data_IF_955410694818
#
_entry.id   IF_955410694818
#
_cell.length_a   1.000
_cell.length_b   1.000
_cell.length_c   1.000
_cell.angle_alpha   90.00
_cell.angle_beta   90.00
_cell.angle_gamma   90.00
#
_symmetry.space_group_name_H-M   'P 1'
#
loop_
_entity.id
_entity.type
_entity.pdbx_description
1 polymer ?
#
# COMPACT_ATOMS: atom_id res chain seq x y z
N UNK A 1 -11.38 -14.76 11.07
CA UNK A 1 -12.77 -14.19 11.92
C UNK A 1 -13.29 -13.16 10.12
N UNK A 2 -12.11 -12.32 9.90
CA UNK A 2 -12.66 -11.70 8.68
C UNK A 2 -12.78 -12.43 7.37
N UNK A 3 -12.02 -13.37 7.15
CA UNK A 3 -11.77 -14.37 6.03
C UNK A 3 -13.65 -14.92 6.21
N UNK A 4 -13.04 -16.01 7.11
CA UNK A 4 -14.95 -16.47 7.14
C UNK A 4 -16.06 -15.70 7.57
N UNK A 5 -16.29 -14.34 7.87
CA UNK A 5 -17.22 -13.00 7.46
C UNK A 5 -17.38 -12.83 6.66
N UNK A 6 -16.64 -13.09 5.20
CA UNK A 6 -16.44 -12.59 4.22
C UNK A 6 -17.04 -13.63 2.93
N UNK A 7 -16.60 -15.25 3.54
CA UNK A 7 -17.27 -16.52 2.36
C UNK A 7 -18.52 -16.59 3.34
N UNK A 8 -19.49 -16.14 4.42
CA UNK A 8 -20.91 -15.97 5.06
C UNK A 8 -21.47 -14.65 4.57
N UNK A 9 -20.69 -13.82 4.06
CA UNK A 9 -21.38 -12.53 3.44
C UNK A 9 -21.91 -13.19 1.76
N UNK A 10 -20.73 -13.50 0.89
CA UNK A 10 -20.77 -14.24 -0.24
C UNK A 10 -22.33 -14.87 -0.34
N UNK A 11 -22.34 -16.12 0.78
CA UNK A 11 -23.04 -16.68 0.57
C UNK A 11 -24.86 -16.02 1.05
N UNK A 12 -25.11 -15.33 1.79
CA UNK A 12 -25.96 -14.61 2.04
C UNK A 12 -26.72 -13.79 1.30
N UNK A 13 -28.04 -13.99 0.10
CA UNK A 13 -28.71 -13.37 -0.58
C UNK A 13 -28.97 -11.91 -0.63
N UNK A 14 -29.43 -12.08 0.43
CA UNK A 14 -30.33 -10.42 0.93
C UNK A 14 -29.14 -9.18 1.46
N UNK A 15 -28.07 -9.69 1.63
CA UNK A 15 -26.88 -8.59 1.78
C UNK A 15 -26.31 -7.76 0.26
N UNK A 16 -26.32 -6.25 0.34
CA UNK A 16 -25.94 -5.76 -0.72
C UNK A 16 -24.52 -5.65 -0.75
N UNK A 17 -24.25 -5.38 -1.94
CA UNK A 17 -22.82 -5.98 -2.95
C UNK A 17 -22.07 -4.91 -2.39
N UNK A 18 -21.98 -3.87 -2.25
CA UNK A 18 -21.44 -2.52 -1.94
C UNK A 18 -20.93 -3.38 -0.17
N UNK A 19 -21.68 -3.59 0.38
CA UNK A 19 -21.04 -4.05 1.76
C UNK A 19 -20.52 -5.14 1.97
N UNK A 20 -20.52 -5.98 0.90
CA UNK A 20 -19.42 -7.33 0.42
C UNK A 20 -18.70 -6.79 -0.08
N UNK A 21 -18.77 -5.63 -0.92
CA UNK A 21 -17.17 -5.06 -1.60
C UNK A 21 -16.37 -4.20 0.00
N UNK A 22 -16.93 -4.01 0.69
CA UNK A 22 -16.27 -3.02 2.38
C UNK A 22 -15.72 -4.03 3.10
N UNK A 23 -16.21 -5.23 3.02
CA UNK A 23 -15.67 -5.93 3.85
C UNK A 23 -14.30 -7.14 3.26
N UNK A 24 -14.29 -7.05 1.78
CA UNK A 24 -13.27 -7.78 1.36
C UNK A 24 -12.05 -6.68 0.87
N UNK A 25 -12.06 -5.48 0.69
CA UNK A 25 -11.41 -4.26 0.97
C UNK A 25 -10.52 -4.24 2.61
N UNK A 26 -11.58 -4.52 3.44
CA UNK A 26 -10.66 -4.69 4.70
C UNK A 26 -10.17 -5.56 4.76
N UNK A 27 -10.68 -7.08 4.21
CA UNK A 27 -9.80 -8.42 4.41
C UNK A 27 -8.71 -8.26 3.58
N UNK A 28 -8.22 -7.64 2.70
CA UNK A 28 -7.74 -7.19 2.01
C UNK A 28 -6.28 -6.44 2.22
N UNK A 29 -6.62 -5.23 3.20
CA UNK A 29 -6.31 -4.02 3.96
C UNK A 29 -5.36 -4.93 5.33
N UNK A 30 -6.50 -5.75 5.79
CA UNK A 30 -5.54 -6.11 6.94
C UNK A 30 -4.76 -7.40 6.35
N UNK A 31 -5.03 -8.32 5.54
CA UNK A 31 -3.67 -8.84 5.30
C UNK A 31 -2.24 -8.30 4.66
N UNK A 32 -2.38 -7.08 3.71
CA UNK A 32 -1.36 -6.55 3.64
C UNK A 32 -0.34 -6.07 5.31
N UNK A 33 -1.50 -5.52 6.02
CA UNK A 33 -0.79 -5.04 7.19
C UNK A 33 0.17 -6.01 7.86
N UNK A 34 -1.04 -7.79 7.92
CA UNK A 34 -0.49 -9.06 8.34
C UNK A 34 0.55 -9.04 8.09
N UNK A 35 0.94 -9.07 6.70
CA UNK A 35 2.35 -9.26 6.02
C UNK A 35 3.60 -8.65 6.06
N UNK A 36 2.96 -7.29 5.93
CA UNK A 36 4.00 -6.32 6.43
C UNK A 36 5.49 -6.76 7.54
N UNK A 37 3.60 -6.74 8.57
CA UNK A 37 4.38 -7.04 9.95
C UNK A 37 4.83 -8.36 10.33
N UNK A 38 4.82 -9.21 9.51
CA UNK A 38 5.13 -11.19 9.49
C UNK A 38 6.48 -10.56 8.68
N UNK A 39 6.40 -10.06 7.57
CA UNK A 39 7.97 -10.06 7.19
C UNK A 39 9.14 -9.12 7.85
N UNK A 40 8.63 -7.71 8.22
CA UNK A 40 9.00 -7.25 9.37
C UNK A 40 9.92 -7.60 10.36
N UNK A 41 9.39 -8.52 11.16
CA UNK A 41 9.59 -9.34 12.16
C UNK A 41 10.79 -10.72 11.55
N UNK A 42 10.98 -10.90 10.47
CA UNK A 42 11.98 -12.12 9.87
C UNK A 42 12.98 -11.94 10.35
N UNK A 43 13.77 -10.88 10.28
CA UNK A 43 15.10 -10.62 10.20
C UNK A 43 15.97 -10.73 8.88
N UNK A 44 15.24 -11.30 7.52
CA UNK A 44 15.62 -11.23 6.52
C UNK A 44 15.15 -9.74 5.25
N UNK A 45 16.03 -10.05 4.55
CA UNK A 45 16.31 -9.05 3.64
C UNK A 45 14.78 -8.82 2.78
N UNK A 46 13.75 -8.36 3.36
CA UNK A 46 12.41 -7.77 2.76
C UNK A 46 12.05 -6.80 2.36
N UNK A 47 13.31 -5.79 2.91
CA UNK A 47 12.69 -3.96 2.51
C UNK A 47 11.85 -3.76 1.44
N UNK A 48 12.40 -4.48 0.26
CA UNK A 48 11.40 -4.00 -1.14
C UNK A 48 9.97 -4.56 -0.70
N UNK A 49 9.83 -5.95 -0.63
CA UNK A 49 8.65 -6.18 -0.47
C UNK A 49 7.43 -5.63 0.74
N UNK A 50 8.24 -5.18 2.09
CA UNK A 50 7.45 -3.99 3.05
C UNK A 50 7.01 -2.97 2.25
N UNK A 51 8.10 -2.45 1.55
CA UNK A 51 7.73 -1.15 0.77
C UNK A 51 6.98 -0.99 -0.17
N UNK A 52 6.81 -2.30 -1.03
CA UNK A 52 5.74 -2.19 -1.77
C UNK A 52 4.38 -2.30 -1.12
N UNK A 53 4.52 -3.09 -0.22
CA UNK A 53 3.15 -3.11 0.39
C UNK A 53 2.58 -1.97 1.45
N UNK A 54 3.34 -0.73 1.87
CA UNK A 54 2.89 0.39 1.87
C UNK A 54 2.51 1.18 1.39
N UNK A 55 3.23 1.62 0.53
CA UNK A 55 3.26 2.38 -1.12
C UNK A 55 1.84 1.52 -1.15
N UNK A 56 1.43 0.21 -1.37
CA UNK A 56 0.07 -0.24 -1.99
C UNK A 56 -1.08 -0.07 -1.00
N UNK A 57 -0.77 0.11 -0.09
CA UNK A 57 -2.06 0.54 1.75
C UNK A 57 -2.26 2.10 1.71
N UNK A 58 -1.43 2.90 0.43
CA UNK A 58 -2.38 4.35 -0.02
C UNK A 58 -3.51 4.45 -0.94
N UNK A 59 -3.27 3.29 -1.55
CA UNK A 59 -4.50 3.02 -2.52
C UNK A 59 -5.86 3.38 -1.37
N UNK A 60 -5.83 2.85 0.16
CA UNK A 60 -6.76 2.84 0.85
C UNK A 60 -6.33 3.71 2.12
N UNK A 61 -6.03 5.09 1.73
CA UNK A 61 -6.30 6.32 2.57
C UNK A 61 -7.40 7.04 2.58
N UNK A 62 -8.54 6.43 2.03
CA UNK A 62 -9.74 6.44 2.62
C UNK A 62 -10.38 5.86 3.34
N UNK A 63 -10.26 4.86 3.88
CA UNK A 63 -10.36 4.03 5.10
C UNK A 63 -9.33 3.74 6.12
N UNK A 64 -7.72 4.48 6.01
CA UNK A 64 -6.95 3.75 6.66
C UNK A 64 -6.32 5.48 6.97
N UNK A 65 -6.24 5.91 8.12
CA UNK A 65 -5.75 7.33 8.64
C UNK A 65 -4.62 7.41 7.31
N UNK A 66 -4.63 9.03 6.38
CA UNK A 66 -4.21 9.13 5.58
C UNK A 66 -2.67 9.61 5.80
N UNK A 67 -2.49 10.28 7.07
CA UNK A 67 -1.12 10.70 7.63
C UNK A 67 -0.08 9.57 8.05
N UNK A 68 -0.77 8.76 8.41
CA UNK A 68 -0.01 7.50 8.83
C UNK A 68 0.54 6.26 7.48
N UNK A 69 -0.13 6.11 6.55
CA UNK A 69 0.21 5.48 5.59
C UNK A 69 1.45 6.09 4.62
N UNK A 70 0.74 7.77 4.39
CA UNK A 70 1.96 8.66 3.60
C UNK A 70 3.28 8.23 4.62
N UNK A 71 3.22 8.73 5.88
CA UNK A 71 4.63 8.23 6.88
C UNK A 71 5.59 7.89 6.35
N UNK A 72 4.57 6.31 6.61
CA UNK A 72 4.93 4.89 6.37
C UNK A 72 5.98 4.75 4.96
N UNK A 73 4.70 4.88 3.87
CA UNK A 73 4.93 4.55 2.82
C UNK A 73 6.72 5.19 2.41
N UNK A 74 6.08 6.85 2.55
CA UNK A 74 7.44 7.83 2.35
C UNK A 74 8.40 7.74 3.00
N UNK A 75 8.66 7.25 4.24
CA UNK A 75 9.78 6.69 5.04
C UNK A 75 10.55 5.28 4.59
N UNK A 76 9.41 4.27 4.31
CA UNK A 76 10.20 3.59 3.36
C UNK A 76 10.90 3.27 2.23
N UNK A 77 9.88 4.36 1.41
CA UNK A 77 10.95 4.42 -0.10
C UNK A 77 12.50 5.18 0.33
N UNK A 78 11.84 5.94 1.28
CA UNK A 78 13.67 6.92 1.77
C UNK A 78 14.47 5.80 1.91
N UNK A 79 14.52 4.54 2.71
CA UNK A 79 15.11 3.74 3.51
C UNK A 79 15.86 3.04 2.35
N UNK A 80 14.91 2.68 1.07
CA UNK A 80 15.79 2.14 0.34
C UNK A 80 15.82 2.79 -0.84
N UNK A 81 16.07 3.64 -0.75
CA UNK A 81 16.39 4.24 -2.11
C UNK A 81 15.84 5.15 -3.17
N UNK A 82 14.34 4.58 -2.76
CA UNK A 82 13.27 5.20 -3.56
C UNK A 82 12.68 6.74 -3.87
N UNK A 83 13.95 7.62 -3.36
CA UNK A 83 14.24 9.18 -3.70
C UNK A 83 12.41 10.12 -3.84
N UNK A 84 12.14 9.93 -5.39
CA UNK A 84 11.04 10.40 -5.98
C UNK A 84 9.67 10.29 -5.27
N UNK A 85 9.69 8.74 -4.85
CA UNK A 85 8.35 8.57 -3.89
C UNK A 85 8.12 9.03 -2.91
N UNK A 86 9.94 8.55 -2.49
CA UNK A 86 9.77 9.44 -1.30
C UNK A 86 9.16 10.53 -0.45
N UNK A 87 10.08 11.26 -1.59
CA UNK A 87 9.58 13.03 -1.75
C UNK A 87 8.06 13.22 -1.79
N UNK A 88 7.25 12.61 -2.58
CA UNK A 88 6.28 13.19 -2.65
C UNK A 88 5.18 12.17 -1.94
N UNK A 89 5.61 11.30 -1.09
CA UNK A 89 4.54 11.00 -0.23
C UNK A 89 4.94 11.71 1.13
N UNK A 90 5.77 11.84 1.14
CA UNK A 90 6.19 12.83 2.28
C UNK A 90 6.47 14.42 2.45
N UNK A 91 5.86 14.85 1.29
CA UNK A 91 5.23 15.88 0.75
C UNK A 91 3.61 16.18 1.43
N UNK A 92 2.86 14.96 0.50
CA UNK A 92 1.52 14.61 0.98
C UNK A 92 1.46 14.35 2.78
N UNK A 93 2.21 13.97 3.62
CA UNK A 93 2.43 14.10 5.04
C UNK A 93 2.64 14.95 5.59
N UNK A 94 3.10 15.77 5.34
CA UNK A 94 3.44 17.17 6.13
C UNK A 94 2.25 18.34 5.38
N UNK A 95 1.61 18.20 3.90
CA UNK A 95 0.13 19.12 4.03
C UNK A 95 -0.71 18.51 4.92
N UNK A 96 -0.88 17.01 5.25
CA UNK A 96 -1.99 16.07 6.17
C UNK A 96 -1.92 17.10 7.41
N UNK A 97 -0.62 17.10 7.86
CA UNK A 97 -0.35 17.31 9.41
C UNK A 97 -0.60 18.54 9.65
N UNK A 98 -0.13 19.75 8.65
CA UNK A 98 -0.93 21.33 8.42
C UNK A 98 -2.06 20.93 8.57
N UNK A 99 -3.26 20.37 7.59
CA UNK A 99 -4.48 19.76 7.52
C UNK A 99 -5.19 19.65 9.24
N UNK A 100 -4.31 18.68 9.56
CA UNK A 100 -4.88 18.30 11.13
C UNK A 100 -4.71 19.01 12.35
N UNK A 101 -3.83 19.79 12.33
CA UNK A 101 -3.65 20.96 13.20
C UNK A 101 -4.51 22.60 12.41
N UNK A 102 -5.05 22.60 12.17
CA UNK A 102 -5.47 23.63 11.14
C UNK A 102 -7.07 23.52 11.86
N UNK A 103 -7.91 23.83 13.21
CA UNK A 103 -9.16 23.70 13.28
C UNK A 103 -10.13 23.60 12.46
N UNK A 104 -9.58 24.48 10.98
CA UNK A 104 -10.74 24.69 10.11
C UNK A 104 -10.37 23.82 8.55
N UNK A 105 -8.94 23.43 9.09
CA UNK A 105 -8.36 22.33 8.23
C UNK A 105 -9.63 21.30 7.14
N UNK A 106 -9.43 20.80 6.31
CA UNK A 106 -9.59 20.02 5.48
C UNK A 106 -8.70 19.57 4.22
N UNK A 107 -8.76 17.97 4.50
CA UNK A 107 -8.01 17.25 2.98
C UNK A 107 -8.16 17.77 2.29
N UNK A 108 -9.95 18.52 1.81
CA UNK A 108 -10.37 18.86 0.54
C UNK A 108 -9.70 20.12 -0.32
N UNK A 109 -9.05 20.75 0.66
CA UNK A 109 -8.23 22.17 -0.04
C UNK A 109 -6.72 21.51 -0.34
N UNK A 110 -6.46 20.32 -0.11
CA UNK A 110 -4.90 20.12 -0.53
C UNK A 110 -4.75 20.33 -1.86
N UNK A 111 -3.56 20.33 -2.47
CA UNK A 111 -3.13 20.12 -4.06
C UNK A 111 -3.10 18.93 -4.22
N UNK A 112 -3.63 17.83 -4.89
CA UNK A 112 -3.87 16.85 -5.57
C UNK A 112 -2.95 16.40 -6.29
N UNK A 113 -2.35 17.79 -7.56
CA UNK A 113 -1.77 17.60 -8.59
C UNK A 113 -0.63 16.40 -8.62
N UNK A 114 0.00 15.71 -7.92
CA UNK A 114 1.31 15.19 -7.91
C UNK A 114 0.51 13.70 -8.04
N UNK A 115 -0.71 13.29 -7.37
CA UNK A 115 -1.40 12.13 -7.81
C UNK A 115 -2.57 12.33 -8.68
N UNK A 116 -2.62 13.03 -9.72
CA UNK A 116 -3.54 12.64 -10.76
C UNK A 116 -3.05 11.91 -12.00
N UNK A 117 -4.20 11.39 -12.05
CA UNK A 117 -3.46 9.96 -13.19
C UNK A 117 -3.50 8.64 -12.18
N UNK A 118 -3.21 8.15 -11.26
CA UNK A 118 -2.52 7.62 -10.07
C UNK A 118 -4.08 7.27 -9.08
N UNK A 119 -4.10 5.91 -8.90
CA UNK A 119 -5.17 5.36 -7.89
C UNK A 119 -5.10 5.63 -5.83
N UNK A 120 -4.38 6.63 -6.15
CA UNK A 120 -4.37 7.20 -4.50
C UNK A 120 -5.60 8.12 -4.49
N UNK A 121 -6.48 7.51 -3.32
CA UNK A 121 -7.08 8.79 -3.08
C UNK A 121 -6.55 10.27 -2.82
N UNK A 122 -7.84 11.35 -3.33
CA UNK A 122 -7.17 12.67 -3.50
C UNK A 122 -8.06 13.12 -1.84
N UNK A 123 -9.06 12.91 -1.78
CA UNK A 123 -10.27 12.86 -0.96
C UNK A 123 -10.41 11.67 0.15
N UNK A 124 -9.78 12.04 1.39
CA UNK A 124 -9.21 11.16 2.62
C UNK A 124 -10.39 12.35 4.46
N UNK A 125 -10.00 11.58 4.74
CA UNK A 125 -10.71 11.54 6.24
C UNK A 125 -9.85 11.79 7.04
N UNK A 126 -9.65 13.09 7.20
CA UNK A 126 -8.55 13.39 8.81
C UNK A 126 -8.95 12.93 9.89
N UNK A 127 -7.84 12.32 10.78
CA UNK A 127 -7.89 11.85 12.11
C UNK A 127 -7.86 13.11 13.04
N UNK A 128 -8.26 12.92 14.17
CA UNK A 128 -8.46 13.35 15.03
C UNK A 128 -7.26 14.02 15.51
N UNK A 129 -5.77 12.99 15.57
CA UNK A 129 -4.91 13.16 16.42
C UNK A 129 -3.35 12.86 15.49
N UNK A 130 -2.47 13.89 14.79
CA UNK A 130 -1.26 13.63 14.39
C UNK A 130 -0.76 12.13 14.32
N UNK A 131 -0.40 11.11 13.71
CA UNK A 131 0.21 9.65 13.99
C UNK A 131 1.64 9.91 14.22
N UNK A 132 2.70 11.07 13.79
CA UNK A 132 3.87 10.86 14.22
C UNK A 132 3.95 11.99 15.49
N UNK A 133 4.90 11.31 16.36
CA UNK A 133 5.81 12.53 16.92
C UNK A 133 6.37 14.13 16.55
N UNK A 134 6.57 15.00 17.61
CA UNK A 134 7.35 16.14 16.96
C UNK A 134 8.86 15.86 16.58
N UNK A 135 8.92 15.00 16.81
CA UNK A 135 10.68 14.81 16.34
C UNK A 135 10.41 14.23 15.47
N UNK A 136 9.44 13.04 15.03
CA UNK A 136 9.31 12.84 13.58
C UNK A 136 8.74 13.81 12.29
N UNK A 137 7.90 14.25 13.07
CA UNK A 137 7.68 15.61 11.86
C UNK A 137 8.95 16.42 11.45
N UNK A 138 9.61 17.02 12.45
CA UNK A 138 10.75 18.13 12.00
C UNK A 138 11.87 17.14 11.43
N UNK A 139 12.04 15.60 11.31
CA UNK A 139 13.02 14.67 10.80
C UNK A 139 12.60 14.51 9.64
N UNK A 140 11.20 14.62 9.14
CA UNK A 140 10.59 14.63 7.92
C UNK A 140 10.91 15.78 7.13
N UNK A 141 10.05 17.56 7.34
CA UNK A 141 10.58 18.26 7.10
C UNK A 141 11.84 19.00 6.70
N UNK A 142 12.67 18.49 7.69
CA UNK A 142 13.99 19.04 7.62
C UNK A 142 14.61 18.03 5.87
N UNK A 143 14.46 16.64 6.20
CA UNK A 143 14.49 16.03 5.15
C UNK A 143 14.32 16.70 3.31
N UNK A 144 12.65 17.29 3.50
CA UNK A 144 12.25 17.67 2.59
C UNK A 144 12.95 19.08 1.95
N UNK A 145 13.28 19.95 3.04
CA UNK A 145 14.17 21.20 2.88
C UNK A 145 15.23 20.70 2.36
N UNK A 146 15.94 20.04 2.64
CA UNK A 146 17.30 19.61 2.03
C UNK A 146 17.37 18.99 0.75
N UNK A 147 16.45 18.09 0.27
CA UNK A 147 15.84 17.38 -0.98
C UNK A 147 15.81 18.88 -2.18
N UNK A 148 14.43 19.44 -1.49
CA UNK A 148 14.08 20.72 -2.23
C UNK A 148 15.28 21.69 -2.84
N UNK A 149 16.53 21.44 -2.11
CA UNK A 149 17.58 22.67 -1.99
C UNK A 149 18.11 21.95 -3.22
N UNK A 150 18.12 20.50 -3.06
CA UNK A 150 19.12 20.27 -3.97
C UNK A 150 18.78 20.06 -5.83
N UNK A 151 17.62 20.35 -6.10
CA UNK A 151 17.38 20.51 -7.50
C UNK A 151 17.90 19.19 -8.22
N UNK A 152 18.01 18.23 -7.86
CA UNK A 152 18.65 17.23 -8.59
C UNK A 152 17.50 16.00 -8.65
N UNK A 153 16.87 16.02 -7.95
CA UNK A 153 15.75 14.65 -7.58
C UNK A 153 14.69 15.09 -8.24
N UNK A 154 14.18 14.25 -9.43
CA UNK A 154 13.12 14.06 -10.25
C UNK A 154 12.09 14.15 -9.18
N UNK A 155 11.06 15.27 -8.54
CA UNK A 155 10.10 15.31 -7.64
C UNK A 155 8.68 14.29 -8.66
N UNK A 156 8.64 13.40 -9.29
CA UNK A 156 7.78 12.48 -9.77
C UNK A 156 7.38 11.71 -9.50
N UNK A 157 6.36 10.79 -9.16
CA UNK A 157 6.07 9.36 -9.56
C UNK A 157 6.37 9.00 -10.30
N UNK A 158 7.13 7.41 -10.39
CA UNK A 158 7.89 6.63 -11.18
C UNK A 158 6.71 6.42 -11.91
N UNK A 159 7.19 5.94 -13.25
CA UNK A 159 5.79 5.34 -14.67
C UNK A 159 6.17 3.98 -14.95
N UNK A 160 5.61 3.06 -14.90
CA UNK A 160 5.69 1.64 -15.58
C UNK A 160 5.36 1.54 -16.82
N UNK A 161 5.43 -0.03 -17.66
CA UNK A 161 5.33 -0.12 -18.96
C UNK A 161 4.26 0.77 -19.27
N UNK A 162 3.39 0.91 -18.49
CA UNK A 162 2.08 1.65 -19.69
C UNK A 162 2.01 2.78 -19.08
N UNK A 163 2.96 3.60 -18.93
CA UNK A 163 2.79 5.19 -18.51
C UNK A 163 2.36 5.47 -17.61
N UNK A 164 1.67 4.45 -16.59
CA UNK A 164 1.48 5.25 -15.21
C UNK A 164 1.79 5.07 -14.42
N UNK A 165 1.69 5.45 -13.38
CA UNK A 165 2.42 5.20 -11.96
C UNK A 165 2.48 3.92 -11.22
N UNK A 166 4.01 3.65 -10.86
CA UNK A 166 4.13 1.92 -11.10
C UNK A 166 3.41 1.17 -10.10
N UNK A 167 2.67 1.80 -9.26
CA UNK A 167 1.68 0.74 -8.26
C UNK A 167 0.55 1.06 -8.41
N UNK A 168 0.40 1.79 -9.89
CA UNK A 168 -1.29 2.09 -9.75
C UNK A 168 -1.84 0.83 -10.58
N UNK A 169 -2.81 0.16 -9.82
CA UNK A 169 -3.45 -0.93 -11.04
C UNK A 169 -4.65 -0.52 -12.11
N UNK A 170 -4.64 0.71 -12.09
CA UNK A 170 -5.77 0.98 -13.60
C UNK A 170 -4.45 2.29 -14.20
N UNK A 171 -5.14 2.23 -15.21
CA UNK A 171 -4.39 2.95 -16.19
C UNK A 171 -5.23 4.30 -17.22
N UNK A 172 -5.32 5.28 -15.87
CA UNK A 172 -6.40 6.05 -16.76
C UNK A 172 -6.49 6.35 -18.30
N UNK A 173 -7.28 6.57 -19.30
CA UNK A 173 -7.52 6.31 -20.51
C UNK A 173 -7.65 5.18 -21.64
N UNK A 174 -6.96 4.14 -21.14
CA UNK A 174 -6.50 2.79 -21.76
C UNK A 174 -7.68 2.30 -21.42
N UNK A 175 -8.20 1.95 -20.11
CA UNK A 175 -9.82 0.97 -19.52
C UNK A 175 -8.73 -0.28 -19.65
N UNK A 176 -7.44 -0.51 -19.29
CA UNK A 176 -6.51 -1.65 -18.80
C UNK A 176 -6.87 -1.47 -17.73
N UNK A 177 -6.94 -2.50 -16.72
CA UNK A 177 -7.07 -2.71 -15.34
C UNK A 177 -6.08 -3.87 -14.90
N UNK A 178 -4.96 -3.50 -14.16
CA UNK A 178 -4.21 -5.13 -13.54
C UNK A 178 -4.56 -5.44 -12.36
N UNK A 179 -4.76 -6.70 -12.10
CA UNK A 179 -4.96 -7.68 -10.93
C UNK A 179 -3.55 -7.10 -10.09
N UNK A 180 -3.84 -7.00 -8.85
CA UNK A 180 -3.24 -6.74 -7.31
C UNK A 180 -2.42 -8.16 -7.35
N UNK A 181 -0.98 -8.08 -6.77
CA UNK A 181 -0.13 -8.66 -6.17
C UNK A 181 -1.02 -9.19 -5.12
N UNK A 182 -0.77 -10.45 -4.11
CA UNK A 182 -1.97 -11.17 -3.39
C UNK A 182 -0.68 -10.66 -1.94
N UNK A 183 0.35 -11.08 -2.51
CA UNK A 183 1.73 -10.29 -1.96
C UNK A 183 2.17 -9.23 -1.52
N UNK A 184 2.38 -8.13 -2.44
CA UNK A 184 2.41 -6.85 -2.04
C UNK A 184 1.52 -5.56 -2.76
N UNK A 185 0.88 -5.91 -3.18
CA UNK A 185 -0.23 -4.81 -3.54
C UNK A 185 -0.09 -4.80 -5.01
N UNK A 186 1.60 -4.39 -5.57
CA UNK A 186 1.95 -3.92 -6.88
C UNK A 186 0.86 -4.93 -7.86
N UNK A 187 0.67 -3.79 -9.07
CA UNK A 187 -0.06 -4.62 -10.10
C UNK A 187 0.98 -6.02 -10.39
N UNK A 188 0.04 -7.03 -11.04
CA UNK A 188 1.17 -7.78 -11.60
C UNK A 188 0.74 -7.66 -13.59
N UNK A 189 1.73 -6.96 -13.88
CA UNK A 189 2.00 -6.66 -15.93
C UNK A 189 2.23 -7.83 -16.51
N UNK A 190 2.88 -8.96 -16.09
CA UNK A 190 3.14 -10.11 -16.66
C UNK A 190 3.86 -11.32 -16.34
N UNK A 191 3.30 -12.32 -16.74
CA UNK A 191 3.71 -13.77 -16.21
C UNK A 191 3.67 -13.69 -14.72
N UNK A 192 2.78 -13.59 -13.80
CA UNK A 192 2.31 -13.47 -12.44
C UNK A 192 2.03 -15.43 -12.41
N UNK A 193 2.24 -15.11 -11.16
CA UNK A 193 1.40 -16.96 -10.44
C UNK A 193 0.12 -16.49 -10.04
N UNK A 194 -0.70 -17.39 -10.91
CA UNK A 194 -2.09 -17.15 -11.02
C UNK A 194 -2.42 -18.57 -10.03
N UNK A 195 -3.36 -17.95 -8.64
CA UNK A 195 -4.33 -19.03 -7.70
C UNK A 195 -5.27 -19.68 -8.38
N UNK A 196 -5.70 -20.43 -7.67
CA UNK A 196 -6.94 -21.65 -7.87
C UNK A 196 -8.46 -20.59 -7.79
N UNK A 197 -8.21 -19.60 -6.92
CA UNK A 197 -9.56 -18.41 -7.13
C UNK A 197 -9.30 -17.31 -8.28
N UNK A 198 -10.05 -17.02 -8.99
CA UNK A 198 -10.13 -16.14 -10.07
C UNK A 198 -9.78 -14.63 -9.35
N UNK A 199 -9.37 -14.39 -10.17
CA UNK A 199 -8.87 -12.93 -9.66
C UNK A 199 -7.59 -12.64 -8.44
N UNK A 200 -7.23 -14.38 -7.95
CA UNK A 200 -5.76 -13.99 -7.58
C UNK A 200 -4.70 -14.16 -7.81
N UNK A 201 -3.63 -13.22 -7.99
CA UNK A 201 -2.42 -13.49 -8.51
C UNK A 201 -1.28 -12.42 -8.06
N UNK A 202 0.05 -13.25 -7.78
CA UNK A 202 1.12 -12.15 -7.30
C UNK A 202 2.46 -12.16 -8.54
N UNK A 203 2.91 -11.23 -8.49
CA UNK A 203 4.36 -10.93 -8.90
C UNK A 203 5.34 -12.45 -8.76
N UNK A 204 5.83 -13.30 -9.42
CA UNK A 204 6.38 -13.88 -9.17
C UNK A 204 8.04 -14.14 -8.09
N UNK A 205 8.20 -13.00 -8.82
CA UNK A 205 9.45 -12.94 -7.21
C UNK A 205 8.93 -12.56 -5.87
N UNK A 206 8.11 -11.75 -6.17
CA UNK A 206 7.24 -11.48 -4.82
C UNK A 206 7.12 -12.77 -4.75
N UNK A 207 6.06 -13.40 -4.65
CA UNK A 207 5.64 -15.02 -4.36
C UNK A 207 6.87 -15.91 -3.85
N UNK A 208 7.78 -15.90 -4.62
CA UNK A 208 9.09 -16.76 -4.88
C UNK A 208 9.75 -15.71 -3.09
N UNK A 209 10.10 -15.06 -3.02
CA UNK A 209 10.67 -14.52 -2.03
C UNK A 209 9.78 -14.53 -1.00
N UNK A 210 8.44 -14.45 -0.95
CA UNK A 210 7.11 -14.45 0.56
C UNK A 210 8.16 -16.13 1.02
N UNK A 211 7.78 -17.28 -0.19
CA UNK A 211 7.84 -18.65 -0.32
C UNK A 211 9.65 -18.88 0.68
N UNK A 212 10.67 -18.22 0.05
CA UNK A 212 11.88 -18.69 0.79
C UNK A 212 12.05 -17.88 1.91
N UNK A 213 11.63 -16.99 2.29
CA UNK A 213 11.52 -16.31 3.75
C UNK A 213 10.38 -16.80 4.97
N UNK A 214 9.64 -17.61 4.37
CA UNK A 214 8.44 -18.19 5.27
C UNK A 214 8.90 -19.72 5.54
N UNK A 215 10.23 -20.32 4.85
CA UNK A 215 10.79 -21.44 4.95
C UNK A 215 11.85 -21.30 5.61
N UNK A 216 12.23 -20.31 5.88
CA UNK A 216 14.36 -19.43 6.09
C UNK A 216 13.90 -18.70 7.65
N UNK A 217 12.83 -18.07 7.77
CA UNK A 217 12.53 -17.53 8.77
C UNK A 217 12.55 -18.14 10.16
N UNK A 218 12.78 -18.03 11.79
CA UNK A 218 12.67 -18.76 12.78
C UNK A 218 11.36 -18.38 13.62
N UNK A 219 10.56 -17.29 12.59
CA UNK A 219 9.44 -17.14 13.33
C UNK A 219 8.16 -17.27 12.31
N UNK A 220 6.87 -17.77 13.35
CA UNK A 220 5.97 -18.73 12.46
C UNK A 220 4.70 -17.66 11.62
N UNK A 221 5.41 -16.49 12.05
CA UNK A 221 3.95 -15.39 11.23
C UNK A 221 4.15 -15.13 9.77
N UNK A 222 5.53 -15.32 9.03
CA UNK A 222 5.56 -15.44 8.26
C UNK A 222 5.49 -17.19 7.52
N UNK A 223 5.12 -17.74 7.88
CA UNK A 223 4.56 -19.41 7.53
C UNK A 223 2.88 -19.10 7.64
N UNK A 224 2.63 -18.30 8.70
CA UNK A 224 1.12 -18.42 8.90
C UNK A 224 0.86 -17.49 8.04
N UNK A 225 1.17 -16.39 7.40
CA UNK A 225 0.91 -15.77 6.49
C UNK A 225 0.93 -16.20 4.68
N UNK A 226 1.64 -16.90 4.78
CA UNK A 226 1.47 -17.59 3.46
C UNK A 226 0.69 -18.54 3.27
N UNK A 227 0.36 -19.37 4.35
CA UNK A 227 -0.75 -20.59 4.71
C UNK A 227 -2.12 -19.73 4.72
N UNK A 228 -2.11 -18.79 5.07
CA UNK A 228 -3.61 -17.61 5.05
C UNK A 228 -3.61 -17.30 3.13
N UNK A 229 -2.76 -16.73 2.43
CA UNK A 229 -2.35 -16.94 1.36
C UNK A 229 -3.24 -17.95 0.62
N UNK A 230 -2.87 -19.40 0.74
CA UNK A 230 -2.90 -20.76 0.39
C UNK A 230 -4.53 -20.99 0.66
N UNK A 231 -4.74 -20.73 2.09
CA UNK A 231 -6.33 -20.39 1.96
C UNK A 231 -6.94 -19.74 1.45
N UNK A 232 -6.77 -18.79 0.97
CA UNK A 232 -7.11 -17.60 0.95
C UNK A 232 -7.80 -17.54 -0.80
N UNK A 233 -6.77 -17.69 -1.55
CA UNK A 233 -6.71 -17.94 -2.59
C UNK A 233 -6.49 -18.80 -3.74
N UNK A 234 -6.86 -20.25 -2.50
CA UNK A 234 -6.31 -21.50 -3.19
C UNK A 234 -4.57 -21.70 -3.46
N UNK A 235 -4.34 -22.65 -3.89
CA UNK A 235 -2.84 -22.96 -4.67
C UNK A 235 -2.19 -22.35 -5.76
N UNK A 236 -1.31 -22.05 -6.34
CA UNK A 236 -0.61 -21.91 -7.56
C UNK A 236 -1.11 -22.57 -8.47
N UNK A 237 -1.24 -22.12 -10.05
CA UNK A 237 -1.52 -23.17 -11.03
C UNK A 237 0.08 -23.16 -11.72
#
# INVERSE_FOLDING_TARGET
MLFDLGQNLQQTQEIQREVVQIFERMLLVAHYYATRSALASSQQEVAELTTKLSVSLLRHSDILPADKVFYEAGMQCRELGWQSMAFVFLNRYLDLIEAIEDPEGSADTLDGTDFQGTDIPMEVPLPEEPYTTHEEHEAVREWILMVSMDQKLDQSLPKDERGVYVAALEAPGTGLSALPCVVTGYPVLRGGVEFEKPSCVANREDWNKLQYVAKIARTTECADVKEFILRWSGHPR
#
